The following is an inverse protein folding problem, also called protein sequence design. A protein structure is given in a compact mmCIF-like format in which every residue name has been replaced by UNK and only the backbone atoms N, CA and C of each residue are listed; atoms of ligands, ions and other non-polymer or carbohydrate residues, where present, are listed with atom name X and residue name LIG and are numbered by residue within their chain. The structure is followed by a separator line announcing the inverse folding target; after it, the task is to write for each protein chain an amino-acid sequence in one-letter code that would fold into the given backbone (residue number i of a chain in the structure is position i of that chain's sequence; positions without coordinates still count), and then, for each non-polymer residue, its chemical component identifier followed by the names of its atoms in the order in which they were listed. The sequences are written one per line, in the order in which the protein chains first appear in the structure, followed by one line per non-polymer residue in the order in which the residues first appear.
data_IF_850056189465
#
_entry.id   IF_850056189465
#
_cell.length_a   1.000
_cell.length_b   1.000
_cell.length_c   1.000
_cell.angle_alpha   90.00
_cell.angle_beta   90.00
_cell.angle_gamma   90.00
#
_symmetry.space_group_name_H-M   'P 1'
#
loop_
_entity.id
_entity.type
_entity.pdbx_description
1 polymer ?
#
# COMPACT_ATOMS: atom_id res chain seq x y z
N UNK A 1 12.94 -9.04 10.41
CA UNK A 1 11.95 -7.47 11.20
C UNK A 1 11.32 -7.92 12.16
N UNK A 2 11.20 -7.16 13.22
CA UNK A 2 10.55 -6.89 14.53
C UNK A 2 9.56 -6.01 13.98
N UNK A 3 8.41 -6.88 14.30
CA UNK A 3 6.83 -6.07 14.01
C UNK A 3 6.20 -5.06 14.63
N UNK A 4 6.57 -5.00 15.91
CA UNK A 4 6.89 -3.85 16.77
C UNK A 4 7.56 -2.54 16.51
N UNK A 5 8.43 -2.49 15.84
CA UNK A 5 9.28 -1.35 15.09
C UNK A 5 8.37 -1.18 13.76
N UNK A 6 7.48 -1.96 13.39
CA UNK A 6 6.66 -1.23 12.27
C UNK A 6 5.70 0.01 12.00
N UNK A 7 5.47 0.67 12.04
CA UNK A 7 3.90 1.61 11.73
C UNK A 7 3.44 1.70 10.42
N UNK A 8 2.26 1.89 10.96
CA UNK A 8 1.42 1.73 9.39
C UNK A 8 0.35 3.34 9.70
N UNK A 9 0.59 3.78 8.41
CA UNK A 9 0.14 4.72 8.32
C UNK A 9 -0.87 5.09 6.80
N UNK A 10 -0.85 6.17 6.28
CA UNK A 10 -1.43 6.73 5.24
C UNK A 10 -1.44 7.64 4.24
N UNK A 11 -0.04 7.90 4.45
CA UNK A 11 0.42 8.80 3.52
C UNK A 11 2.13 8.32 3.34
N UNK A 12 2.48 8.81 2.75
CA UNK A 12 3.55 8.92 1.26
C UNK A 12 4.08 9.94 0.14
N UNK A 13 5.56 10.51 0.49
CA UNK A 13 5.53 11.61 -0.23
C UNK A 13 5.59 10.60 -1.55
N UNK A 14 5.49 11.52 -2.74
CA UNK A 14 6.21 10.87 -3.81
C UNK A 14 7.86 10.44 -4.18
N UNK A 15 8.52 10.93 -3.26
CA UNK A 15 9.94 10.59 -3.16
C UNK A 15 10.22 9.13 -2.83
N UNK A 16 9.23 8.75 -2.02
CA UNK A 16 9.23 8.21 -1.21
C UNK A 16 8.76 6.70 -1.58
N UNK A 17 7.35 6.88 -2.50
CA UNK A 17 6.36 5.87 -3.54
C UNK A 17 7.51 5.69 -4.41
N UNK A 18 8.61 6.22 -5.09
CA UNK A 18 9.12 5.91 -6.07
C UNK A 18 10.39 5.34 -5.87
N UNK A 19 11.03 5.51 -4.39
CA UNK A 19 12.31 4.46 -4.15
C UNK A 19 11.18 3.26 -3.68
N UNK A 20 10.38 2.95 -3.17
CA UNK A 20 9.96 1.65 -3.01
C UNK A 20 9.16 1.37 -4.21
N UNK A 21 9.13 1.90 -5.18
CA UNK A 21 8.72 1.20 -6.54
C UNK A 21 9.99 0.24 -6.71
N UNK A 22 11.21 1.24 -6.76
CA UNK A 22 12.42 1.09 -8.00
C UNK A 22 13.11 -0.15 -6.76
N UNK A 23 12.62 -0.05 -5.80
CA UNK A 23 13.10 -1.54 -4.58
C UNK A 23 13.15 -3.21 -5.10
N UNK A 24 11.65 -2.77 -5.95
CA UNK A 24 11.08 -4.13 -6.60
C UNK A 24 11.09 -3.92 -8.12
N UNK A 25 11.97 -3.08 -8.61
CA UNK A 25 12.14 -2.83 -10.00
C UNK A 25 10.82 -2.61 -10.91
N UNK A 26 10.03 -1.90 -10.14
CA UNK A 26 8.92 -1.08 -10.78
C UNK A 26 8.91 0.13 -11.12
N UNK A 27 8.54 0.07 -12.72
CA UNK A 27 8.92 1.32 -13.12
C UNK A 27 8.41 2.98 -12.27
N UNK A 28 9.48 3.62 -11.99
CA UNK A 28 9.07 4.71 -11.24
C UNK A 28 7.97 5.76 -12.06
N UNK A 29 7.12 6.84 -10.83
CA UNK A 29 6.15 7.81 -11.95
C UNK A 29 6.40 9.31 -12.19
N UNK A 30 6.40 9.41 -13.25
CA UNK A 30 6.68 11.10 -12.82
C UNK A 30 5.92 11.70 -11.72
N UNK A 31 6.44 12.84 -11.24
CA UNK A 31 5.74 13.36 -9.91
C UNK A 31 4.25 13.89 -10.59
N UNK A 32 4.00 14.62 -11.42
CA UNK A 32 2.47 14.74 -11.56
C UNK A 32 1.89 13.64 -11.60
N UNK A 33 2.27 12.67 -12.19
CA UNK A 33 0.88 11.60 -11.96
C UNK A 33 1.38 10.62 -10.51
N UNK A 34 2.12 10.72 -10.41
CA UNK A 34 2.45 10.19 -9.04
C UNK A 34 1.62 10.84 -8.03
N UNK A 35 1.49 12.30 -7.87
CA UNK A 35 0.67 13.27 -7.36
C UNK A 35 -0.79 13.33 -7.27
N UNK A 36 -1.20 12.66 -8.98
CA UNK A 36 -2.80 12.49 -8.85
C UNK A 36 -2.89 11.33 -8.72
N UNK A 37 -2.56 10.37 -8.97
CA UNK A 37 -2.28 8.58 -8.86
C UNK A 37 -2.65 8.49 -6.95
N UNK A 38 -1.73 9.14 -5.92
CA UNK A 38 -1.91 8.61 -4.73
C UNK A 38 -2.92 9.88 -4.06
N UNK A 39 -3.33 10.66 -4.71
CA UNK A 39 -4.33 11.61 -4.28
C UNK A 39 -5.85 11.39 -4.57
N UNK A 40 -6.37 10.45 -5.29
CA UNK A 40 -7.22 9.73 -6.07
C UNK A 40 -7.38 8.14 -5.59
N UNK A 41 -6.68 7.80 -4.66
CA UNK A 41 -6.18 6.60 -4.22
C UNK A 41 -7.22 6.73 -3.27
N UNK A 42 -8.58 4.94 -3.46
CA UNK A 42 -9.70 5.41 -2.11
C UNK A 42 -8.91 5.13 -0.78
N UNK A 43 -7.52 4.81 -0.65
CA UNK A 43 -7.09 3.89 0.15
C UNK A 43 -5.91 3.95 0.28
N UNK A 44 -4.88 4.21 1.18
CA UNK A 44 -3.28 3.50 1.07
C UNK A 44 -2.88 3.60 2.37
N UNK A 45 -2.09 2.56 2.54
CA UNK A 45 -1.79 2.03 3.78
C UNK A 45 -0.30 1.75 3.66
N UNK A 46 0.51 2.32 4.61
CA UNK A 46 2.42 2.52 4.72
C UNK A 46 2.64 2.06 5.98
N UNK A 47 3.59 0.64 5.66
CA UNK A 47 4.10 0.32 6.58
C UNK A 47 5.84 1.24 6.51
N UNK A 48 5.98 1.49 7.88
CA UNK A 48 7.48 2.07 8.13
C UNK A 48 8.10 1.37 9.06
N UNK A 49 9.39 1.16 8.94
CA UNK A 49 10.22 1.02 9.99
C UNK A 49 10.81 2.01 10.02
N UNK A 50 11.13 2.64 11.62
CA UNK A 50 12.09 3.59 12.19
C UNK A 50 11.77 4.88 11.11
N UNK A 51 10.51 4.88 11.09
CA UNK A 51 10.04 5.88 9.82
C UNK A 51 10.35 6.18 8.54
N UNK A 52 11.10 4.77 8.14
CA UNK A 52 11.59 4.76 6.80
C UNK A 52 10.22 3.46 5.60
N UNK A 53 9.85 4.16 4.47
CA UNK A 53 8.73 3.00 4.18
C UNK A 53 9.42 1.53 3.64
N UNK A 54 8.98 0.76 4.51
CA UNK A 54 9.26 -0.49 4.02
C UNK A 54 8.51 -1.52 3.21
N UNK A 55 6.90 -1.10 3.14
CA UNK A 55 6.16 -1.74 2.26
C UNK A 55 4.82 -1.08 2.04
N UNK A 56 4.13 -1.35 1.85
CA UNK A 56 2.45 -0.73 1.02
C UNK A 56 1.58 -1.44 0.36
N UNK A 57 0.29 -0.59 0.36
CA UNK A 57 -0.55 -1.51 -0.43
C UNK A 57 -1.75 -0.14 -0.98
N UNK A 58 -2.18 -0.20 -2.15
CA UNK A 58 -2.95 1.24 -2.48
C UNK A 58 -4.57 0.66 -2.65
N UNK A 59 -5.52 0.88 -2.84
CA UNK A 59 -6.86 0.42 -3.05
C UNK A 59 -7.28 1.93 -4.03
N UNK A 60 -7.41 1.54 -5.07
CA UNK A 60 -8.42 2.46 -6.39
C UNK A 60 -9.47 2.01 -6.90
N UNK A 61 -10.41 2.65 -7.14
CA UNK A 61 -11.93 2.03 -7.66
C UNK A 61 -12.60 3.03 -8.22
N UNK A 62 -13.59 2.73 -7.74
CA UNK A 62 -15.11 3.82 -8.27
C UNK A 62 -15.31 4.82 -7.08
N UNK A 63 -15.00 4.03 -5.68
CA UNK A 63 -15.67 4.61 -4.60
C UNK A 63 -17.24 3.60 -3.90
N UNK A 64 -17.72 3.19 -4.90
CA UNK A 64 -18.73 2.39 -4.68
C UNK A 64 -19.07 1.32 -4.73
N UNK A 65 -18.73 0.33 -5.97
CA UNK A 65 -18.51 -1.24 -5.25
C UNK A 65 -17.26 -1.99 -6.01
N UNK A 66 -16.53 -0.87 -6.60
CA UNK A 66 -15.43 -1.56 -7.56
C UNK A 66 -14.19 -1.44 -7.15
N UNK A 67 -13.21 -2.70 -6.49
CA UNK A 67 -11.84 -1.63 -5.96
C UNK A 67 -11.20 -2.38 -6.48
N UNK A 68 -9.27 -2.34 -6.26
CA UNK A 68 -8.63 -2.99 -7.05
C UNK A 68 -7.61 -2.36 -5.81
N UNK A 69 -6.87 -3.81 -5.29
CA UNK A 69 -5.66 -3.46 -4.73
C UNK A 69 -4.61 -3.58 -5.85
N UNK A 70 -3.01 -2.81 -5.61
CA UNK A 70 -2.17 -2.07 -6.34
C UNK A 70 -1.30 -1.79 -5.29
N UNK A 71 -0.08 -1.81 -6.09
CA UNK A 71 1.27 -1.34 -5.48
C UNK A 71 1.09 -1.84 -4.26
N UNK A 72 1.43 -3.52 -4.37
CA UNK A 72 1.19 -3.89 -3.40
C UNK A 72 2.86 -4.16 -3.08
N UNK A 73 3.33 -3.42 -2.51
CA UNK A 73 4.99 -3.50 -2.48
C UNK A 73 5.64 -4.08 -1.01
N UNK A 74 6.86 -4.88 -0.52
CA UNK A 74 7.08 -5.10 0.48
C UNK A 74 8.65 -4.83 -0.40
N UNK A 75 9.98 -3.70 0.53
CA UNK A 75 11.37 -3.84 -0.09
C UNK A 75 11.72 -5.12 0.36
N UNK A 76 12.67 -5.64 -0.53
CA UNK A 76 13.13 -7.05 -0.78
C UNK A 76 14.03 -7.32 1.13
N UNK A 77 14.56 -6.36 1.61
CA UNK A 77 15.31 -6.56 3.10
C UNK A 77 14.03 -6.95 3.84
N UNK A 78 12.87 -6.59 3.22
CA UNK A 78 11.48 -7.41 4.47
C UNK A 78 10.67 -8.21 3.85
N UNK A 79 10.81 -8.75 2.38
CA UNK A 79 10.02 -9.87 2.28
C UNK A 79 10.09 -10.89 2.79
N UNK A 80 9.05 -12.22 2.72
CA UNK A 80 8.84 -13.22 3.36
C UNK A 80 9.27 -14.17 4.98
N UNK A 81 8.57 -12.65 5.74
CA UNK A 81 8.79 -12.38 7.13
C UNK A 81 7.32 -11.85 7.53
N UNK A 82 6.36 -12.32 6.64
CA UNK A 82 4.69 -11.64 7.06
C UNK A 82 4.64 -10.22 6.90
N UNK A 83 5.64 -9.50 6.42
CA UNK A 83 4.86 -7.93 6.28
C UNK A 83 3.49 -7.29 5.23
N UNK A 84 4.22 -8.82 3.91
CA UNK A 84 2.94 -8.44 3.09
C UNK A 84 1.40 -9.07 3.53
N UNK A 85 1.42 -9.93 4.39
CA UNK A 85 0.43 -10.19 4.71
C UNK A 85 -0.34 -9.39 6.18
N UNK A 86 0.44 -8.75 6.74
CA UNK A 86 0.41 -7.72 7.68
C UNK A 86 -0.31 -6.55 7.21
N UNK A 87 0.22 -5.86 5.94
CA UNK A 87 -0.35 -4.87 5.12
C UNK A 87 -1.69 -5.33 4.53
N UNK A 88 -1.67 -6.46 4.18
CA UNK A 88 -2.95 -6.63 3.33
C UNK A 88 -4.15 -7.11 3.49
N UNK A 89 -4.22 -8.00 4.70
CA UNK A 89 -5.19 -8.09 5.75
C UNK A 89 -6.01 -7.20 6.57
N UNK A 90 -5.54 -5.58 6.64
CA UNK A 90 -6.23 -4.67 7.16
C UNK A 90 -6.44 -3.99 6.12
N UNK A 91 -6.28 -4.28 4.81
CA UNK A 91 -7.01 -3.69 3.64
C UNK A 91 -8.37 -4.19 2.92
N UNK A 92 -8.26 -5.20 3.05
CA UNK A 92 -8.46 -6.65 2.81
C UNK A 92 -10.16 -6.59 3.08
N UNK A 93 -9.75 -7.06 4.66
CA UNK A 93 -10.74 -6.39 5.56
C UNK A 93 -11.82 -5.09 5.40
N UNK A 94 -10.87 -4.57 5.50
CA UNK A 94 -11.71 -2.62 5.61
C UNK A 94 -12.56 -2.18 4.60
N UNK A 95 -12.16 -2.75 3.12
CA UNK A 95 -12.71 -2.03 2.04
C UNK A 95 -13.01 -3.51 0.67
N UNK A 96 -12.53 -4.69 0.79
CA UNK A 96 -13.10 -5.67 0.01
C UNK A 96 -13.57 -7.02 0.51
N UNK A 97 -13.38 -7.09 1.36
CA UNK A 97 -14.65 -8.04 2.77
C UNK A 97 -15.77 -7.25 2.96
N UNK A 98 -16.05 -6.59 3.63
CA UNK A 98 -16.83 -5.34 3.65
C UNK A 98 -17.80 -5.76 2.45
N UNK A 99 -16.88 -5.15 1.36
CA UNK A 99 -18.28 -4.87 0.10
C UNK A 99 -18.31 -6.29 -0.20
N UNK A 100 -17.79 -7.72 0.12
CA UNK A 100 -18.36 -8.98 -0.34
C UNK A 100 -19.50 -9.47 0.21
N UNK A 101 -19.40 -9.14 1.28
CA UNK A 101 -21.01 -9.68 2.54
C UNK A 101 -22.13 -8.65 1.72
N UNK A 102 -21.93 -7.85 1.05
CA UNK A 102 -23.29 -7.57 0.72
C UNK A 102 -23.86 -8.30 -0.37
N UNK A 103 -23.24 -9.33 -1.11
CA UNK A 103 -23.41 -9.77 -2.16
C UNK A 103 -24.44 -11.39 -1.73
N UNK A 104 -23.99 -11.25 -0.62
CA UNK A 104 -25.02 -12.83 0.07
C UNK A 104 -26.63 -11.92 0.03
#
# INVERSE_FOLDING_TARGET
MNIENITLNHSITIDEYNDLRASVDFITIRENRARIALNHSLYTLIARENGRPVGMARVVGDGGYVYFICDVIVRPSHQSQGLGRYIIEPVSYTHLRAHETRHD
#
